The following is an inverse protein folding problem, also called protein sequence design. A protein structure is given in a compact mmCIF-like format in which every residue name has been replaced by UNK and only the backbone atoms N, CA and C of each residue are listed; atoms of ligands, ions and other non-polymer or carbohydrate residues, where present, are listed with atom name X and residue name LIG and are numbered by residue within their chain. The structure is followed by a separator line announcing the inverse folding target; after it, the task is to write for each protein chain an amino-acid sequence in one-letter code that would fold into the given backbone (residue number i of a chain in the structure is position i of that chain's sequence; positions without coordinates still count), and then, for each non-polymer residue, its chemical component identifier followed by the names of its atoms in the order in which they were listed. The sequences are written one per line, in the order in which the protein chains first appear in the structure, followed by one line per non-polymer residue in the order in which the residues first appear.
data_IF_716966808583
#
_entry.id   IF_716966808583
#
_cell.length_a   1.000
_cell.length_b   1.000
_cell.length_c   1.000
_cell.angle_alpha   90.00
_cell.angle_beta   90.00
_cell.angle_gamma   90.00
#
_symmetry.space_group_name_H-M   'P 1'
#
loop_
_entity.id
_entity.type
_entity.pdbx_description
1 polymer ?
#
# COMPACT_ATOMS: atom_id res chain seq x y z
N UNK A 1 10.95 19.08 2.71
CA UNK A 1 9.92 20.10 2.34
C UNK A 1 9.75 20.62 1.74
N UNK A 2 9.14 20.66 0.14
CA UNK A 2 8.93 21.52 -0.43
C UNK A 2 7.27 21.93 0.05
N UNK A 3 7.45 23.46 0.15
CA UNK A 3 6.29 24.67 0.23
C UNK A 3 5.43 24.47 -1.14
N UNK A 4 4.30 24.44 -1.60
CA UNK A 4 3.48 24.89 -2.44
C UNK A 4 2.50 25.82 -2.46
N UNK A 5 2.73 26.79 -3.09
CA UNK A 5 1.33 27.64 -2.66
C UNK A 5 0.48 27.53 -3.92
N UNK A 6 -0.91 27.02 -3.67
CA UNK A 6 -1.98 27.60 -4.76
C UNK A 6 -3.53 28.36 -3.89
N UNK A 7 -3.47 29.40 -4.60
CA UNK A 7 -4.50 30.41 -3.88
C UNK A 7 -5.01 30.52 -2.50
N UNK A 8 -3.44 31.18 -2.60
CA UNK A 8 -3.22 32.11 -0.88
C UNK A 8 -3.35 30.81 0.29
N UNK A 9 -3.65 29.33 -0.23
CA UNK A 9 -3.13 28.46 1.04
C UNK A 9 -2.22 27.95 1.08
N UNK A 10 -1.46 27.45 2.35
CA UNK A 10 0.08 27.13 2.26
C UNK A 10 -0.34 25.52 2.49
N UNK A 11 0.18 24.46 1.81
CA UNK A 11 0.26 23.11 2.01
C UNK A 11 1.35 22.43 2.48
N UNK A 12 0.85 21.63 3.69
CA UNK A 12 2.29 20.38 4.19
C UNK A 12 2.04 19.67 3.83
N UNK A 13 3.08 18.84 2.62
CA UNK A 13 2.94 17.61 2.15
C UNK A 13 4.19 16.90 3.65
N UNK A 14 3.74 15.89 4.38
CA UNK A 14 3.90 15.66 5.18
C UNK A 14 4.05 13.67 4.96
N UNK A 15 5.39 13.30 4.46
CA UNK A 15 5.55 11.98 4.12
C UNK A 15 6.18 11.18 5.55
N UNK A 16 5.38 10.72 5.60
CA UNK A 16 5.33 9.85 7.18
C UNK A 16 6.47 8.53 6.24
N UNK A 17 7.39 8.16 6.51
CA UNK A 17 8.20 7.08 6.26
C UNK A 17 8.09 5.73 7.47
N UNK A 18 7.26 4.92 7.31
CA UNK A 18 7.55 3.60 8.04
C UNK A 18 8.43 2.84 7.87
N UNK A 19 9.57 2.74 8.55
CA UNK A 19 10.72 1.84 8.08
C UNK A 19 10.12 0.46 8.19
N UNK A 20 10.72 -0.67 6.65
CA UNK A 20 9.67 -1.79 6.38
C UNK A 20 10.83 -3.12 7.64
N UNK A 21 11.73 -2.93 8.41
CA UNK A 21 12.49 -3.68 9.15
C UNK A 21 12.14 -4.34 9.87
N UNK A 22 11.70 -5.39 10.53
CA UNK A 22 11.64 -5.88 11.89
C UNK A 22 13.16 -5.98 12.42
N UNK A 23 14.35 -6.13 11.87
CA UNK A 23 15.23 -6.89 12.46
C UNK A 23 16.98 -5.97 12.42
N UNK A 24 16.83 -5.02 13.36
CA UNK A 24 18.11 -4.16 13.84
C UNK A 24 17.84 -3.41 14.69
N UNK A 25 18.48 -3.63 15.97
CA UNK A 25 19.26 -2.77 17.26
C UNK A 25 19.93 -1.93 17.22
N UNK A 26 19.89 -0.77 16.78
CA UNK A 26 20.77 0.46 16.51
C UNK A 26 21.43 0.66 18.63
N UNK A 27 22.51 0.22 18.26
CA UNK A 27 23.50 1.03 19.48
C UNK A 27 24.50 1.84 18.39
N UNK A 28 24.65 3.34 18.99
CA UNK A 28 25.39 3.75 18.59
C UNK A 28 24.84 5.31 17.81
N UNK A 29 24.94 6.60 18.54
CA UNK A 29 25.23 7.64 17.66
C UNK A 29 25.87 8.19 16.97
N UNK A 30 24.81 8.60 15.55
CA UNK A 30 25.24 9.42 14.36
C UNK A 30 24.55 9.92 13.99
N UNK A 31 24.53 11.33 13.53
CA UNK A 31 24.20 12.07 13.24
C UNK A 31 23.75 12.44 11.73
N UNK A 32 22.62 13.07 11.69
CA UNK A 32 22.23 13.32 10.21
C UNK A 32 22.69 14.30 9.33
N UNK A 33 23.17 14.27 8.11
CA UNK A 33 23.81 14.98 7.51
C UNK A 33 22.62 15.43 6.60
N UNK A 34 22.77 16.90 6.18
CA UNK A 34 21.55 17.64 5.69
C UNK A 34 22.46 18.06 4.09
N UNK A 35 22.24 17.52 3.46
CA UNK A 35 22.87 18.00 1.61
C UNK A 35 22.29 19.19 1.24
N UNK A 36 22.61 20.21 0.89
CA UNK A 36 22.49 21.32 0.67
C UNK A 36 22.23 21.29 -1.20
N UNK A 37 20.94 21.39 -1.90
CA UNK A 37 21.09 21.72 -3.17
C UNK A 37 20.98 22.77 -3.55
N UNK A 38 21.85 23.49 -4.59
CA UNK A 38 21.81 24.72 -4.85
C UNK A 38 21.28 24.85 -6.32
N UNK A 39 20.67 25.80 -6.80
CA UNK A 39 19.58 25.71 -8.05
C UNK A 39 20.45 25.87 -9.23
N UNK A 40 20.78 24.86 -10.41
CA UNK A 40 21.69 25.03 -11.89
C UNK A 40 20.53 24.96 -12.88
N UNK A 41 19.85 25.56 -13.49
CA UNK A 41 19.34 25.24 -15.25
C UNK A 41 17.63 24.32 -15.22
N UNK A 42 17.16 24.83 -16.15
CA UNK A 42 16.03 24.03 -16.75
C UNK A 42 16.50 22.99 -17.67
N UNK A 43 15.49 21.70 -17.94
CA UNK A 43 16.15 20.94 -19.06
C UNK A 43 16.37 19.47 -18.43
N UNK A 44 15.64 19.03 -17.84
CA UNK A 44 15.55 17.05 -18.03
C UNK A 44 14.43 16.83 -16.94
N UNK A 45 13.23 16.00 -17.75
CA UNK A 45 12.49 15.48 -16.66
C UNK A 45 12.80 14.22 -15.81
N UNK A 46 13.30 14.63 -14.48
CA UNK A 46 13.50 13.23 -13.37
C UNK A 46 11.78 12.99 -13.18
N UNK A 47 11.84 11.63 -13.60
CA UNK A 47 10.25 11.09 -13.20
C UNK A 47 10.02 10.78 -12.11
N UNK A 48 9.36 11.93 -11.21
CA UNK A 48 9.08 11.72 -9.72
C UNK A 48 7.64 11.02 -9.75
N UNK A 49 7.91 9.62 -8.97
CA UNK A 49 6.45 8.63 -9.06
C UNK A 49 5.27 9.56 -7.84
N UNK A 50 3.83 9.97 -8.50
CA UNK A 50 3.19 10.69 -8.06
C UNK A 50 2.07 9.67 -7.24
N UNK A 51 2.10 9.35 -6.44
CA UNK A 51 0.47 9.19 -5.96
C UNK A 51 -0.16 9.83 -5.22
N UNK A 52 -1.33 9.87 -6.73
CA UNK A 52 -2.34 10.95 -6.43
C UNK A 52 -3.48 10.27 -5.87
N UNK A 53 -3.61 11.01 -4.16
CA UNK A 53 -5.21 10.47 -3.59
C UNK A 53 -5.98 11.63 -3.88
N UNK A 54 -7.16 11.10 -4.63
CA UNK A 54 -7.98 11.92 -4.57
C UNK A 54 -9.21 12.05 -4.14
N UNK A 55 -8.91 13.38 -3.25
CA UNK A 55 -9.99 14.32 -2.61
C UNK A 55 -10.97 14.50 -3.54
N UNK A 56 -12.67 13.49 -2.83
CA UNK A 56 -13.80 13.73 -3.30
C UNK A 56 -14.43 14.88 -2.30
N UNK A 57 -13.71 16.07 -3.00
CA UNK A 57 -14.35 17.21 -2.67
C UNK A 57 -15.94 17.34 -2.21
N UNK A 58 -16.58 17.36 -1.37
CA UNK A 58 -18.19 17.90 -1.37
C UNK A 58 -18.90 19.26 -0.83
N UNK A 59 -19.29 20.05 -1.95
CA UNK A 59 -19.13 21.18 -2.38
C UNK A 59 -20.36 21.78 -1.15
N UNK A 60 -19.71 22.01 0.27
CA UNK A 60 -20.21 22.78 0.67
C UNK A 60 -20.08 24.53 1.56
N UNK A 61 -20.69 25.26 0.90
CA UNK A 61 -19.98 26.60 1.39
C UNK A 61 -20.16 27.02 2.93
N UNK A 62 -18.98 27.50 3.61
CA UNK A 62 -18.97 27.56 4.98
C UNK A 62 -19.91 29.01 5.31
N UNK A 63 -21.28 28.76 5.93
CA UNK A 63 -21.77 30.07 6.92
C UNK A 63 -20.96 30.77 8.18
N UNK A 64 -19.70 30.85 8.28
CA UNK A 64 -19.42 32.03 9.60
C UNK A 64 -20.40 32.22 10.26
N UNK A 65 -20.82 31.60 11.70
CA UNK A 65 -21.29 32.33 12.72
C UNK A 65 -20.32 33.34 13.76
N UNK A 66 -20.67 34.51 13.11
CA UNK A 66 -20.47 35.63 14.14
C UNK A 66 -20.92 35.37 15.46
N UNK A 67 -20.21 35.59 16.59
CA UNK A 67 -20.36 35.40 17.89
C UNK A 67 -19.91 37.32 18.38
N UNK A 68 -21.23 38.38 18.66
CA UNK A 68 -20.75 39.33 18.83
C UNK A 68 -20.72 38.97 21.03
N UNK A 69 -20.18 39.97 21.25
CA UNK A 69 -20.02 40.22 22.72
C UNK A 69 -21.08 40.63 23.25
N UNK A 70 -21.74 40.25 23.87
CA UNK A 70 -23.27 40.48 24.94
C UNK A 70 -22.67 40.30 26.89
N UNK A 71 -22.19 41.11 27.06
CA UNK A 71 -21.85 41.29 28.71
C UNK A 71 -23.07 41.23 29.30
N UNK A 72 -23.60 40.02 30.12
CA UNK A 72 -24.74 40.08 31.08
C UNK A 72 -24.37 39.23 32.55
N UNK A 73 -24.46 40.29 33.55
CA UNK A 73 -23.88 40.73 35.16
C UNK A 73 -23.66 39.02 36.01
N UNK A 74 -23.13 39.22 36.87
CA UNK A 74 -22.98 38.10 38.31
C UNK A 74 -24.07 38.15 39.02
N UNK A 75 -25.30 37.26 38.70
CA UNK A 75 -25.63 37.48 40.28
C UNK A 75 -25.69 36.15 40.70
N UNK A 76 -25.62 36.20 41.85
CA UNK A 76 -25.84 34.88 43.01
C UNK A 76 -27.02 34.15 42.77
N UNK A 77 -27.11 32.33 42.84
CA UNK A 77 -27.07 31.77 43.59
C UNK A 77 -26.95 30.68 44.03
N UNK A 78 -26.35 30.67 45.22
CA UNK A 78 -26.00 28.90 44.93
C UNK A 78 -27.03 27.88 45.26
N UNK A 79 -26.79 26.64 44.11
CA UNK A 79 -26.99 25.61 44.88
C UNK A 79 -26.13 24.35 43.90
N UNK A 80 -25.99 23.87 45.13
CA UNK A 80 -24.96 22.58 45.08
C UNK A 80 -25.54 21.45 44.52
N UNK A 81 -24.88 21.13 43.38
CA UNK A 81 -24.88 19.62 42.74
C UNK A 81 -23.89 19.48 43.05
N UNK A 82 -23.51 18.49 43.85
CA UNK A 82 -22.43 17.93 43.19
C UNK A 82 -22.73 16.65 42.42
N UNK A 83 -21.62 16.54 41.06
CA UNK A 83 -21.39 15.71 40.01
C UNK A 83 -20.56 14.76 40.24
N UNK A 84 -20.35 14.07 41.27
CA UNK A 84 -19.95 12.40 41.81
C UNK A 84 -20.26 11.44 40.39
N UNK A 85 -20.13 11.55 39.05
CA UNK A 85 -20.18 10.04 38.68
C UNK A 85 -19.39 9.66 37.19
N UNK A 86 -18.65 8.93 36.85
CA UNK A 86 -18.31 8.52 35.73
C UNK A 86 -19.60 7.95 35.10
N UNK A 87 -19.94 8.44 34.32
CA UNK A 87 -20.78 8.47 32.78
C UNK A 87 -20.74 6.92 32.74
N UNK A 88 -21.49 5.53 32.29
CA UNK A 88 -21.87 4.39 31.73
C UNK A 88 -20.71 4.56 30.19
N UNK A 89 -20.75 5.22 29.66
CA UNK A 89 -20.23 5.05 28.31
C UNK A 89 -18.58 5.33 28.61
N UNK A 90 -17.63 5.69 29.44
CA UNK A 90 -16.21 5.63 29.04
C UNK A 90 -15.39 4.13 29.40
N UNK A 91 -16.09 3.05 29.86
CA UNK A 91 -15.42 1.65 30.21
C UNK A 91 -15.51 0.32 29.34
N UNK A 92 -15.90 1.11 27.70
CA UNK A 92 -16.19 -0.11 27.00
C UNK A 92 -15.94 0.03 26.03
N UNK A 93 -14.33 0.43 25.41
CA UNK A 93 -13.93 0.96 24.09
C UNK A 93 -13.67 -0.22 23.04
N UNK A 94 -12.73 -1.57 23.65
CA UNK A 94 -11.79 -2.22 22.34
C UNK A 94 -13.41 -3.03 22.23
N UNK A 95 -14.31 -3.04 22.11
CA UNK A 95 -15.57 -4.15 21.76
C UNK A 95 -16.38 -2.94 20.48
N UNK A 96 -16.31 -2.32 20.54
CA UNK A 96 -16.74 -1.03 19.88
C UNK A 96 -16.03 -0.59 18.87
N UNK A 97 -14.85 -1.07 19.25
CA UNK A 97 -14.01 -0.97 17.97
C UNK A 97 -13.40 -1.56 17.32
N UNK A 98 -13.45 -3.17 17.63
CA UNK A 98 -12.81 -4.08 16.44
C UNK A 98 -14.00 -4.67 15.75
N UNK A 99 -13.53 -5.02 14.46
CA UNK A 99 -14.34 -5.53 13.47
C UNK A 99 -15.22 -6.57 14.03
N UNK A 100 -15.83 -6.82 13.07
CA UNK A 100 -17.01 -7.86 13.31
C UNK A 100 -16.00 -9.51 13.25
N UNK A 101 -16.81 -10.18 14.22
CA UNK A 101 -15.75 -11.39 14.60
C UNK A 101 -15.74 -12.68 13.27
N UNK A 102 -14.64 -12.79 12.59
CA UNK A 102 -14.73 -13.75 11.54
C UNK A 102 -15.72 -14.53 11.81
N UNK A 103 -16.46 -15.49 10.81
CA UNK A 103 -17.18 -17.18 11.13
C UNK A 103 -15.88 -17.68 10.38
N UNK A 104 -15.82 -19.17 10.98
CA UNK A 104 -15.17 -20.01 10.68
C UNK A 104 -15.48 -20.77 9.33
N UNK A 105 -14.38 -20.47 8.59
CA UNK A 105 -14.28 -21.06 7.02
C UNK A 105 -13.87 -22.21 6.65
N UNK A 106 -14.99 -22.86 5.90
CA UNK A 106 -14.24 -24.01 5.24
C UNK A 106 -13.79 -23.66 4.10
N UNK A 107 -12.52 -24.02 3.97
CA UNK A 107 -11.72 -23.88 2.64
C UNK A 107 -11.59 -24.67 1.72
N UNK A 108 -12.52 -25.74 1.99
CA UNK A 108 -12.97 -26.63 0.79
C UNK A 108 -14.50 -26.48 0.01
N UNK A 109 -15.18 -25.52 0.96
CA UNK A 109 -16.34 -25.81 0.53
C UNK A 109 -16.69 -24.26 0.21
N UNK A 110 -16.44 -22.80 1.06
CA UNK A 110 -16.62 -21.99 1.09
C UNK A 110 -15.67 -20.99 0.31
N UNK A 111 -15.76 -19.82 -1.12
CA UNK A 111 -15.32 -18.85 -1.20
C UNK A 111 -15.12 -17.84 -0.64
N UNK A 112 -13.97 -16.91 -0.72
CA UNK A 112 -13.86 -15.55 0.07
C UNK A 112 -14.26 -14.47 -1.05
N UNK A 113 -15.24 -13.64 -0.76
CA UNK A 113 -15.14 -12.11 -1.74
C UNK A 113 -14.68 -11.12 -1.01
N UNK A 114 -14.09 -10.24 -1.56
CA UNK A 114 -13.70 -9.25 -0.67
C UNK A 114 -13.39 -7.91 -2.04
N UNK A 115 -13.66 -6.57 -1.51
CA UNK A 115 -13.06 -5.92 -2.37
C UNK A 115 -11.82 -5.06 -2.01
N UNK A 116 -10.87 -4.99 -3.16
CA UNK A 116 -9.41 -4.55 -3.06
C UNK A 116 -9.24 -2.98 -2.53
N UNK A 117 -8.70 -2.46 -1.97
CA UNK A 117 -8.06 -1.52 -1.21
C UNK A 117 -6.93 -0.98 -1.83
N UNK A 118 -5.76 -2.00 -1.64
CA UNK A 118 -4.37 -1.70 -1.75
C UNK A 118 -4.31 -3.00 -2.24
N UNK A 119 -2.88 -3.06 -3.17
CA UNK A 119 -1.74 -4.05 -4.16
C UNK A 119 -0.51 -3.60 -3.33
N UNK A 120 0.68 -4.22 -2.93
CA UNK A 120 1.61 -4.25 -3.14
C UNK A 120 2.51 -6.05 -3.35
N UNK A 121 3.93 -6.06 -3.40
CA UNK A 121 4.63 -7.10 -3.21
C UNK A 121 5.28 -7.55 -2.84
N UNK A 122 5.74 -8.34 -2.10
CA UNK A 122 7.56 -8.38 -1.57
C UNK A 122 7.93 -9.74 -2.00
N UNK A 123 9.49 -9.90 -1.73
CA UNK A 123 10.18 -10.91 -2.15
C UNK A 123 10.49 -11.65 -1.14
N UNK A 124 9.69 -12.62 -1.46
CA UNK A 124 9.67 -14.18 -0.41
C UNK A 124 9.84 -15.91 -1.22
N UNK A 125 10.45 -16.41 -0.37
CA UNK A 125 10.67 -17.89 -0.91
C UNK A 125 9.01 -18.25 -0.59
N UNK A 126 8.97 -19.14 -1.55
CA UNK A 126 7.89 -20.74 -1.69
C UNK A 126 8.21 -21.67 -1.20
N UNK A 127 7.32 -22.24 -0.53
CA UNK A 127 7.70 -23.78 0.22
C UNK A 127 8.69 -24.76 -0.81
N UNK A 128 9.33 -24.33 -1.78
CA UNK A 128 10.15 -24.96 -2.17
C UNK A 128 11.75 -24.04 -2.10
N UNK A 129 11.67 -23.41 -1.07
CA UNK A 129 12.74 -22.05 -1.05
C UNK A 129 13.08 -21.35 -2.19
N UNK A 130 12.12 -21.34 -2.95
CA UNK A 130 12.74 -20.37 -4.82
C UNK A 130 12.06 -19.08 -3.92
N UNK A 131 13.19 -18.15 -4.10
CA UNK A 131 13.33 -16.67 -4.17
C UNK A 131 12.02 -16.16 -5.34
N UNK A 132 10.81 -15.48 -5.17
CA UNK A 132 10.02 -14.96 -6.06
C UNK A 132 9.45 -13.83 -5.69
N UNK A 133 9.13 -12.63 -6.63
CA UNK A 133 7.98 -11.81 -5.85
C UNK A 133 6.60 -12.58 -5.70
N UNK A 134 6.23 -11.80 -4.85
CA UNK A 134 4.26 -12.08 -4.15
C UNK A 134 3.87 -10.79 -3.98
N UNK A 135 3.03 -11.27 -4.99
CA UNK A 135 1.89 -9.59 -4.68
C UNK A 135 0.52 -9.87 -3.22
N UNK A 136 0.62 -8.72 -2.79
CA UNK A 136 -0.24 -8.75 -1.62
C UNK A 136 -1.49 -7.75 -2.11
N UNK A 137 -2.84 -8.22 -1.69
CA UNK A 137 -3.92 -8.21 -2.07
C UNK A 137 -4.67 -7.41 -0.10
N UNK A 138 -4.61 -6.33 -0.34
CA UNK A 138 -5.82 -5.75 0.81
C UNK A 138 -6.72 -5.67 0.82
N UNK A 139 -8.00 -5.95 1.44
CA UNK A 139 -9.25 -5.29 1.12
C UNK A 139 -10.09 -5.73 2.29
N UNK A 140 -11.37 -5.77 2.39
CA UNK A 140 -12.65 -6.19 2.96
C UNK A 140 -13.40 -6.46 2.50
N UNK A 141 -14.34 -7.65 3.58
CA UNK A 141 -15.49 -8.12 2.72
C UNK A 141 -16.47 -7.60 2.98
N UNK A 142 -17.37 -7.75 1.68
CA UNK A 142 -19.24 -7.61 2.06
C UNK A 142 -19.87 -7.09 3.36
N UNK A 143 -19.09 -7.95 4.85
CA UNK A 143 -19.30 -8.39 5.82
C UNK A 143 -18.64 -7.57 7.13
N UNK A 144 -17.62 -6.98 6.30
CA UNK A 144 -16.53 -5.95 6.90
C UNK A 144 -15.14 -6.94 7.57
N UNK A 145 -15.30 -7.66 7.11
CA UNK A 145 -13.63 -8.58 7.80
C UNK A 145 -12.93 -8.17 6.84
N UNK A 146 -11.58 -7.86 7.40
CA UNK A 146 -10.80 -7.41 6.65
C UNK A 146 -9.37 -8.71 6.04
N UNK A 147 -9.24 -8.31 4.56
CA UNK A 147 -8.59 -9.98 4.44
C UNK A 147 -6.81 -9.21 3.83
N UNK A 148 -6.28 -9.99 3.78
CA UNK A 148 -5.10 -10.11 2.98
C UNK A 148 -4.72 -11.33 2.05
N UNK A 149 -4.43 -11.08 0.99
CA UNK A 149 -4.59 -12.28 0.21
C UNK A 149 -2.92 -12.47 -0.35
N UNK A 150 -2.18 -13.51 -0.47
CA UNK A 150 -0.84 -13.08 -1.07
C UNK A 150 -0.91 -14.61 -2.30
N UNK A 151 -0.92 -13.74 -3.11
CA UNK A 151 -0.68 -14.40 -4.68
C UNK A 151 0.77 -14.56 -5.32
N UNK A 152 0.75 -16.22 -5.62
CA UNK A 152 2.06 -16.03 -6.26
C UNK A 152 2.30 -16.79 -8.24
N UNK A 153 3.38 -16.60 -8.16
CA UNK A 153 3.32 -17.02 -10.13
C UNK A 153 3.69 -16.01 -10.82
N UNK A 154 3.50 -14.79 -10.19
CA UNK A 154 3.13 -13.89 -11.53
C UNK A 154 4.57 -13.24 -11.58
N UNK A 155 5.33 -13.75 -13.03
CA UNK A 155 6.66 -13.46 -13.16
C UNK A 155 7.08 -11.69 -14.23
N UNK A 156 7.86 -10.76 -13.76
CA UNK A 156 7.96 -10.12 -14.66
C UNK A 156 8.38 -10.27 -16.01
N UNK A 157 7.82 -9.46 -16.68
CA UNK A 157 8.67 -9.33 -18.01
C UNK A 157 8.97 -8.17 -18.76
N UNK A 158 9.66 -7.82 -20.40
CA UNK A 158 9.67 -7.26 -21.11
C UNK A 158 9.61 -7.54 -22.17
N UNK A 159 9.59 -6.78 -23.31
CA UNK A 159 9.71 -7.11 -24.55
C UNK A 159 10.94 -6.18 -25.48
N UNK A 160 11.49 -7.07 -25.96
CA UNK A 160 12.61 -6.88 -27.21
C UNK A 160 12.57 -7.04 -28.43
N UNK A 161 12.94 -5.78 -29.41
CA UNK A 161 13.04 -6.08 -30.85
C UNK A 161 13.92 -7.43 -30.87
N UNK A 162 13.32 -8.45 -32.39
CA UNK A 162 13.29 -9.25 -32.20
C UNK A 162 14.94 -9.13 -33.49
N UNK A 163 16.38 -9.33 -33.34
CA UNK A 163 17.22 -9.62 -34.10
C UNK A 163 17.57 -9.74 -35.36
N UNK A 164 18.08 -9.63 -36.31
CA UNK A 164 17.76 -9.60 -37.87
C UNK A 164 18.12 -11.57 -38.39
N UNK A 165 17.81 -12.19 -38.78
CA UNK A 165 17.84 -13.42 -38.68
C UNK A 165 17.88 -14.40 -37.03
N UNK A 166 17.37 -13.72 -36.28
CA UNK A 166 16.70 -14.93 -35.31
C UNK A 166 15.92 -15.56 -35.71
N UNK A 167 15.90 -16.77 -34.80
CA UNK A 167 14.91 -17.39 -35.56
C UNK A 167 15.05 -18.82 -33.99
N UNK A 168 13.87 -19.32 -33.94
CA UNK A 168 13.49 -20.65 -32.49
C UNK A 168 14.98 -21.15 -31.97
N UNK A 169 15.61 -21.64 -33.37
CA UNK A 169 16.46 -22.04 -32.84
C UNK A 169 18.18 -21.78 -32.01
N UNK A 170 17.79 -19.68 -31.92
CA UNK A 170 18.88 -19.36 -31.23
C UNK A 170 18.17 -18.85 -29.88
N UNK A 171 16.92 -19.21 -29.58
CA UNK A 171 16.47 -19.02 -27.97
C UNK A 171 17.31 -19.65 -27.20
N UNK A 172 17.38 -20.80 -26.88
CA UNK A 172 18.53 -21.46 -26.06
C UNK A 172 19.62 -20.69 -25.39
N UNK A 173 20.14 -20.80 -26.73
CA UNK A 173 21.42 -19.94 -26.46
C UNK A 173 21.79 -18.99 -25.94
N UNK A 174 20.46 -18.05 -26.92
CA UNK A 174 20.49 -16.35 -26.25
C UNK A 174 20.10 -16.28 -24.70
N UNK A 175 18.99 -17.03 -24.35
CA UNK A 175 18.35 -17.23 -22.55
C UNK A 175 19.55 -17.30 -21.88
N UNK A 176 20.48 -18.55 -22.37
CA UNK A 176 21.55 -18.74 -21.27
C UNK A 176 22.52 -17.47 -21.26
N UNK A 177 22.72 -17.11 -22.71
CA UNK A 177 23.92 -15.86 -22.40
C UNK A 177 23.16 -14.97 -21.40
N UNK A 178 21.96 -14.59 -22.31
CA UNK A 178 21.29 -13.13 -21.23
C UNK A 178 21.43 -13.60 -19.97
N UNK A 179 20.95 -14.85 -19.44
CA UNK A 179 21.03 -15.19 -18.17
C UNK A 179 22.40 -14.87 -17.10
N UNK A 180 23.67 -15.14 -18.20
CA UNK A 180 24.89 -15.63 -17.18
C UNK A 180 25.33 -14.01 -17.37
N UNK A 181 24.95 -12.98 -18.21
CA UNK A 181 25.40 -11.85 -18.04
C UNK A 181 24.78 -10.99 -16.90
N UNK A 182 23.57 -11.19 -16.65
CA UNK A 182 22.51 -10.85 -15.46
C UNK A 182 22.90 -11.23 -14.23
N UNK A 183 23.74 -12.62 -14.46
CA UNK A 183 23.83 -13.15 -13.10
C UNK A 183 25.58 -12.75 -12.51
N UNK A 184 26.07 -12.29 -13.72
CA UNK A 184 27.81 -11.41 -13.51
C UNK A 184 27.48 -10.27 -13.16
N UNK A 185 26.84 -9.67 -13.48
CA UNK A 185 26.18 -7.89 -12.91
C UNK A 185 25.89 -7.88 -11.18
N UNK A 186 24.96 -9.18 -11.48
CA UNK A 186 24.52 -8.68 -9.57
C UNK A 186 25.78 -9.72 -8.59
N UNK A 187 26.40 -10.00 -8.86
CA UNK A 187 27.84 -10.33 -8.19
C UNK A 187 27.69 -10.09 -6.67
N UNK A 188 27.60 -10.81 -5.70
CA UNK A 188 27.50 -11.06 -4.18
C UNK A 188 26.10 -11.29 -3.84
N UNK A 189 24.77 -11.92 -4.79
CA UNK A 189 23.84 -12.25 -4.18
C UNK A 189 23.11 -13.72 -4.66
N UNK A 190 24.15 -15.07 -4.17
CA UNK A 190 24.05 -16.05 -3.99
C UNK A 190 22.11 -16.64 -4.08
N UNK A 191 21.75 -15.76 -3.83
CA UNK A 191 20.01 -16.81 -3.73
C UNK A 191 19.82 -16.68 -5.05
N UNK A 192 19.66 -16.28 -5.83
CA UNK A 192 19.16 -16.11 -7.54
C UNK A 192 19.92 -17.09 -8.83
N UNK A 193 19.52 -18.29 -8.74
CA UNK A 193 20.01 -19.13 -9.16
C UNK A 193 19.37 -18.92 -10.93
N UNK A 194 18.65 -18.62 -11.40
CA UNK A 194 18.46 -18.14 -12.69
C UNK A 194 17.97 -16.83 -12.70
N UNK A 195 18.39 -15.62 -13.14
CA UNK A 195 18.01 -14.58 -13.68
C UNK A 195 16.78 -14.35 -14.77
N UNK A 196 17.43 -15.16 -15.52
CA UNK A 196 15.97 -15.21 -16.90
C UNK A 196 15.64 -16.33 -17.08
N UNK A 197 14.14 -16.58 -16.43
CA UNK A 197 13.48 -17.98 -16.56
C UNK A 197 12.97 -18.57 -18.06
N UNK A 198 12.81 -17.37 -19.00
CA UNK A 198 12.19 -17.97 -20.19
C UNK A 198 12.10 -16.73 -21.37
N UNK A 199 12.29 -17.13 -22.44
CA UNK A 199 12.21 -15.88 -23.80
C UNK A 199 11.64 -16.71 -24.74
N UNK A 200 10.54 -16.61 -25.13
CA UNK A 200 9.99 -16.35 -26.24
C UNK A 200 9.26 -15.76 -27.33
N UNK A 201 8.90 -16.29 -28.46
CA UNK A 201 8.48 -15.89 -29.25
C UNK A 201 7.21 -14.84 -29.51
N UNK A 202 7.24 -13.63 -29.71
CA UNK A 202 5.92 -12.92 -29.68
C UNK A 202 5.27 -11.98 -30.57
N UNK A 203 4.40 -12.44 -31.77
CA UNK A 203 3.80 -11.72 -32.69
C UNK A 203 3.32 -10.45 -32.23
N UNK A 204 3.88 -8.91 -32.09
CA UNK A 204 2.98 -7.97 -31.55
C UNK A 204 3.17 -6.80 -32.48
N UNK A 205 2.49 -5.43 -31.83
CA UNK A 205 2.58 -4.46 -32.92
C UNK A 205 3.13 -3.47 -31.86
N UNK A 206 4.12 -2.75 -32.59
CA UNK A 206 4.36 -1.14 -31.89
C UNK A 206 3.12 -0.20 -32.26
N UNK A 207 3.37 0.32 -30.92
CA UNK A 207 2.19 1.62 -31.19
C UNK A 207 2.65 2.25 -31.22
N UNK A 208 3.78 3.22 -31.67
CA UNK A 208 4.50 4.40 -32.25
C UNK A 208 4.35 3.71 -33.95
N UNK A 209 3.85 4.37 -35.10
CA UNK A 209 3.95 4.47 -35.90
C UNK A 209 2.56 3.85 -36.34
N UNK A 210 1.87 3.71 -37.95
CA UNK A 210 1.10 3.09 -38.52
C UNK A 210 1.43 2.22 -39.41
N UNK A 211 1.31 0.60 -39.17
CA UNK A 211 1.29 -0.60 -39.59
C UNK A 211 0.99 -1.16 -40.62
N UNK A 212 -0.61 -0.66 -40.72
CA UNK A 212 -1.83 -1.77 -41.88
C UNK A 212 -1.96 -2.97 -40.94
N UNK A 213 -2.00 -2.96 -39.52
CA UNK A 213 -2.09 -4.31 -38.87
C UNK A 213 -1.13 -5.18 -38.96
N UNK A 214 0.24 -5.43 -39.77
CA UNK A 214 1.24 -5.79 -39.95
C UNK A 214 1.57 -6.00 -38.34
N UNK A 215 1.70 -7.22 -37.89
CA UNK A 215 2.30 -8.18 -36.90
C UNK A 215 4.24 -8.34 -37.17
N UNK A 216 4.92 -7.70 -36.34
CA UNK A 216 6.60 -8.00 -36.31
C UNK A 216 6.58 -9.25 -34.84
N UNK A 217 7.44 -9.81 -35.12
CA UNK A 217 7.64 -10.82 -34.39
C UNK A 217 9.11 -10.30 -32.69
N UNK A 218 8.51 -10.32 -31.67
CA UNK A 218 9.37 -9.66 -31.00
C UNK A 218 9.87 -10.91 -29.88
N UNK A 219 11.02 -10.50 -29.04
CA UNK A 219 11.13 -11.26 -27.65
C UNK A 219 10.58 -11.14 -26.48
N UNK A 220 9.57 -11.73 -26.30
CA UNK A 220 9.24 -11.53 -24.65
C UNK A 220 10.21 -11.83 -23.48
N UNK A 221 10.71 -11.59 -22.52
CA UNK A 221 11.63 -12.14 -22.16
C UNK A 221 10.89 -11.59 -20.17
N UNK A 222 11.12 -13.07 -20.25
CA UNK A 222 10.51 -13.04 -18.48
C UNK A 222 11.74 -13.30 -17.40
N UNK A 223 11.93 -12.61 -16.50
CA UNK A 223 13.06 -12.82 -15.63
C UNK A 223 12.29 -12.75 -14.10
N UNK A 224 13.24 -13.59 -12.99
CA UNK A 224 12.71 -14.10 -12.07
C UNK A 224 12.69 -13.04 -10.70
N UNK A 225 13.08 -11.85 -10.97
CA UNK A 225 12.86 -10.26 -10.05
C UNK A 225 12.48 -9.13 -10.49
N UNK A 226 11.89 -8.47 -10.33
CA UNK A 226 11.41 -7.01 -11.16
C UNK A 226 12.64 -6.09 -11.13
N UNK A 227 13.49 -6.24 -10.26
CA UNK A 227 14.66 -5.37 -10.13
C UNK A 227 15.78 -6.36 -10.89
N UNK A 228 15.44 -7.34 -11.73
CA UNK A 228 16.43 -7.81 -12.60
C UNK A 228 15.89 -7.24 -14.22
N UNK A 229 14.94 -6.54 -14.57
CA UNK A 229 14.46 -5.88 -15.90
C UNK A 229 14.99 -4.81 -15.93
N UNK A 230 15.56 -3.65 -15.18
CA UNK A 230 16.33 -2.48 -15.57
C UNK A 230 17.79 -2.88 -15.91
N UNK A 231 18.73 -4.58 -15.40
CA UNK A 231 19.49 -4.92 -15.77
C UNK A 231 19.75 -5.16 -17.40
N UNK A 232 18.81 -6.44 -16.85
CA UNK A 232 18.49 -7.26 -18.39
C UNK A 232 18.35 -5.83 -19.51
N UNK A 233 17.20 -5.04 -19.41
CA UNK A 233 17.43 -4.13 -20.63
C UNK A 233 18.73 -3.52 -20.78
N UNK A 234 19.34 -3.02 -20.08
CA UNK A 234 20.51 -2.53 -19.73
C UNK A 234 21.55 -3.28 -20.48
N UNK A 235 21.57 -4.28 -20.44
CA UNK A 235 22.71 -5.57 -21.31
C UNK A 235 22.01 -5.30 -22.46
N UNK A 236 20.72 -5.53 -22.75
CA UNK A 236 20.12 -5.85 -24.30
C UNK A 236 20.80 -4.69 -25.30
N UNK A 237 20.17 -3.23 -24.61
CA UNK A 237 20.26 -1.73 -24.95
C UNK A 237 21.77 -1.33 -25.23
N UNK A 238 22.87 -2.19 -24.88
CA UNK A 238 24.29 -1.88 -24.92
C UNK A 238 24.91 -2.73 -25.93
N UNK A 239 23.87 -3.68 -25.99
CA UNK A 239 24.52 -4.85 -27.20
C UNK A 239 25.85 -5.73 -26.24
N UNK A 240 25.65 -5.76 -24.74
CA UNK A 240 26.13 -6.70 -24.00
C UNK A 240 26.38 -8.15 -24.40
N UNK A 241 25.12 -8.27 -24.80
CA UNK A 241 24.71 -9.89 -24.95
C UNK A 241 25.18 -10.51 -26.72
N UNK A 242 26.30 -11.74 -26.23
CA UNK A 242 26.66 -11.93 -27.34
C UNK A 242 26.38 -13.56 -27.54
N UNK A 243 25.33 -13.98 -28.44
CA UNK A 243 25.10 -15.42 -28.61
C UNK A 243 25.70 -15.87 -29.68
N UNK A 244 26.56 -17.21 -29.34
CA UNK A 244 27.48 -18.09 -30.61
C UNK A 244 26.34 -18.08 -31.77
N UNK A 245 26.89 -17.95 -33.37
CA UNK A 245 26.37 -17.66 -34.39
C UNK A 245 25.06 -16.56 -34.39
N UNK A 246 25.43 -15.57 -33.24
CA UNK A 246 24.18 -14.31 -33.58
C UNK A 246 24.74 -13.07 -32.60
N UNK A 247 25.09 -12.18 -33.75
CA UNK A 247 26.06 -11.03 -33.19
C UNK A 247 24.89 -9.76 -33.03
N UNK A 248 23.88 -9.86 -31.90
CA UNK A 248 22.83 -8.94 -32.32
C UNK A 248 23.53 -7.30 -31.73
N UNK A 249 23.68 -6.09 -32.16
CA UNK A 249 23.79 -5.21 -31.42
C UNK A 249 22.35 -3.86 -31.14
N UNK A 250 22.85 -3.60 -30.04
CA UNK A 250 22.04 -3.06 -29.52
C UNK A 250 20.34 -2.61 -29.33
N UNK A 251 20.03 -4.28 -28.83
CA UNK A 251 18.25 -4.85 -29.15
C UNK A 251 17.43 -2.86 -28.13
N UNK A 252 16.42 -2.22 -28.99
CA UNK A 252 14.77 -1.50 -28.49
C UNK A 252 14.59 -2.96 -27.74
N UNK A 253 14.26 -2.08 -26.62
CA UNK A 253 13.33 -2.72 -25.32
C UNK A 253 11.81 -2.07 -25.40
N UNK A 254 10.77 -2.68 -25.34
CA UNK A 254 9.47 -2.24 -24.70
C UNK A 254 9.08 -2.57 -23.65
N UNK A 255 7.98 -1.60 -23.05
CA UNK A 255 7.03 -1.97 -21.98
C UNK A 255 8.40 -2.39 -20.49
N UNK A 256 9.40 -2.60 -20.83
CA UNK A 256 10.37 -2.63 -19.60
C UNK A 256 10.46 -1.71 -18.52
N UNK A 257 10.16 -0.46 -18.37
CA UNK A 257 9.59 0.43 -17.80
C UNK A 257 8.25 0.68 -16.85
N UNK A 258 7.43 -0.61 -17.07
CA UNK A 258 6.26 -0.49 -16.50
C UNK A 258 6.73 -1.49 -15.51
N UNK A 259 5.78 -0.46 -13.76
CA UNK A 259 5.91 -1.09 -12.24
C UNK A 259 5.47 -2.36 -12.76
N UNK A 260 5.67 -3.33 -11.42
CA UNK A 260 5.00 -4.94 -11.24
C UNK A 260 3.69 -4.97 -10.93
N UNK A 261 3.49 -4.09 -10.17
CA UNK A 261 1.89 -4.42 -9.30
C UNK A 261 1.13 -3.51 -10.93
N UNK A 262 1.53 -2.58 -11.60
CA UNK A 262 1.30 -2.22 -12.60
C UNK A 262 0.24 -3.40 -13.66
N UNK A 263 1.67 -4.14 -14.02
CA UNK A 263 1.97 -5.01 -14.93
C UNK A 263 1.07 -6.21 -14.18
N UNK A 264 0.55 -6.66 -13.29
CA UNK A 264 -0.10 -7.79 -12.73
C UNK A 264 -1.48 -7.23 -12.85
N UNK A 265 -1.83 -5.80 -12.29
CA UNK A 265 -3.24 -5.39 -12.73
C UNK A 265 -3.69 -5.25 -14.33
N UNK A 266 -2.72 -4.90 -14.76
CA UNK A 266 -3.45 -4.87 -16.23
C UNK A 266 -3.55 -6.14 -17.05
N UNK A 267 -2.30 -7.25 -16.58
CA UNK A 267 -2.84 -8.29 -17.31
C UNK A 267 -3.65 -9.39 -16.80
N UNK A 268 -4.46 -9.08 -15.52
CA UNK A 268 -5.55 -10.05 -14.75
C UNK A 268 -6.72 -8.86 -14.58
N UNK A 269 -6.72 -8.19 -15.70
CA UNK A 269 -7.49 -7.28 -15.15
C UNK A 269 -8.05 -6.69 -13.97
N UNK A 270 -7.18 -6.83 -12.96
CA UNK A 270 -7.48 -6.54 -12.13
C UNK A 270 -7.60 -4.30 -11.75
N UNK A 271 -8.59 -3.91 -11.80
CA UNK A 271 -8.80 -2.55 -11.45
C UNK A 271 -8.86 -2.14 -9.91
N UNK A 272 -8.82 -0.53 -10.34
CA UNK A 272 -8.44 -0.55 -8.82
C UNK A 272 -10.10 -0.08 -7.89
N UNK A 273 -9.93 -0.71 -6.84
CA UNK A 273 -11.28 -1.04 -5.66
C UNK A 273 -12.29 -2.31 -6.41
N UNK A 274 -11.81 -3.09 -7.50
CA UNK A 274 -13.05 -3.89 -7.86
C UNK A 274 -12.58 -5.54 -6.50
N UNK A 275 -14.27 -5.94 -6.81
CA UNK A 275 -14.17 -7.19 -6.11
C UNK A 275 -13.75 -8.54 -6.76
N UNK A 276 -12.56 -9.48 -5.82
CA UNK A 276 -11.82 -10.44 -6.10
C UNK A 276 -12.72 -11.48 -5.52
N UNK A 277 -13.39 -12.73 -5.65
CA UNK A 277 -13.41 -14.10 -5.46
C UNK A 277 -12.41 -14.68 -5.11
N UNK A 278 -11.98 -15.39 -4.42
CA UNK A 278 -11.30 -16.90 -4.54
C UNK A 278 -11.91 -17.70 -4.17
N UNK A 279 -12.06 -19.01 -5.45
CA UNK A 279 -12.87 -19.81 -5.41
C UNK A 279 -12.58 -20.98 -4.01
N UNK A 280 -13.72 -22.03 -3.54
CA UNK A 280 -13.51 -22.87 -3.07
C UNK A 280 -12.42 -23.87 -3.10
N UNK A 281 -11.60 -24.49 -2.35
CA UNK A 281 -10.82 -25.13 -2.09
C UNK A 281 -9.38 -24.82 -3.14
N UNK A 282 -9.75 -23.33 -3.94
CA UNK A 282 -8.45 -22.59 -4.48
C UNK A 282 -7.07 -21.85 -3.60
N UNK A 283 -7.93 -21.93 -2.28
CA UNK A 283 -6.95 -21.14 -1.28
C UNK A 283 -6.54 -21.71 0.37
N UNK A 284 -5.87 -21.59 1.02
CA UNK A 284 -5.68 -22.07 2.34
C UNK A 284 -5.56 -20.73 3.53
N UNK A 285 -6.33 -20.89 4.43
CA UNK A 285 -5.54 -19.70 5.59
C UNK A 285 -4.54 -19.93 5.97
N UNK A 286 -3.68 -18.71 5.98
CA UNK A 286 -2.65 -19.30 6.85
C UNK A 286 -2.46 -19.09 8.02
N UNK A 287 -1.71 -19.93 9.02
CA UNK A 287 -1.25 -20.51 10.28
C UNK A 287 -1.06 -19.22 10.92
N UNK A 288 -1.02 -19.18 12.26
CA UNK A 288 -0.49 -17.90 13.15
C UNK A 288 0.72 -17.94 12.96
N UNK A 289 1.60 -18.78 12.72
CA UNK A 289 3.25 -18.57 12.93
C UNK A 289 3.58 -18.13 11.73
N UNK A 290 2.75 -18.10 10.51
CA UNK A 290 3.17 -17.92 9.63
C UNK A 290 2.48 -16.64 8.77
N UNK A 291 1.36 -15.81 9.70
CA UNK A 291 1.11 -14.38 9.19
C UNK A 291 1.89 -13.48 8.84
N UNK A 292 1.50 -12.15 8.32
CA UNK A 292 2.44 -11.66 7.44
C UNK A 292 1.75 -10.17 8.20
N UNK A 293 0.05 -10.32 8.10
CA UNK A 293 -0.57 -9.21 8.15
C UNK A 293 -1.37 -9.04 9.81
N UNK A 294 -2.06 -7.89 9.76
CA UNK A 294 -3.12 -7.93 11.02
C UNK A 294 -3.97 -8.20 10.53
N UNK A 295 -4.52 -8.40 9.63
CA UNK A 295 -5.57 -8.79 8.64
C UNK A 295 -6.75 -9.96 9.60
N UNK A 296 -7.90 -10.42 9.55
CA UNK A 296 -8.69 -10.93 10.36
C UNK A 296 -8.59 -12.64 9.40
N UNK A 297 -8.49 -11.92 8.23
CA UNK A 297 -8.63 -12.99 6.90
C UNK A 297 -7.20 -12.80 5.94
N UNK A 298 -6.20 -13.67 6.15
CA UNK A 298 -5.26 -14.20 5.99
C UNK A 298 -4.99 -15.65 4.91
N UNK A 299 -5.01 -15.59 3.71
CA UNK A 299 -4.91 -16.70 2.71
C UNK A 299 -3.76 -16.61 1.83
N UNK A 300 -3.74 -17.77 1.61
CA UNK A 300 -2.77 -18.23 0.74
C UNK A 300 -2.65 -19.15 0.12
N UNK A 301 -1.65 -20.14 -0.57
CA UNK A 301 -1.86 -21.26 -1.61
C UNK A 301 -1.68 -22.44 -0.88
N UNK A 302 -3.15 -22.93 -1.28
CA UNK A 302 -3.32 -24.13 -0.42
C UNK A 302 -2.26 -25.65 -0.80
N UNK A 303 -1.97 -26.07 -2.17
CA UNK A 303 -1.32 -27.21 -1.80
C UNK A 303 -0.25 -27.39 -3.08
N UNK A 304 1.45 -27.79 -2.44
CA UNK A 304 2.49 -28.14 -3.53
C UNK A 304 2.15 -28.30 -5.12
N UNK A 305 1.34 -28.12 -5.94
CA UNK A 305 1.26 -28.34 -7.24
C UNK A 305 0.61 -27.65 -8.24
N UNK A 306 -0.51 -26.57 -7.46
CA UNK A 306 -1.57 -25.36 -8.07
C UNK A 306 -1.23 -24.29 -6.67
N UNK A 307 -0.82 -23.65 -7.22
CA UNK A 307 -0.44 -21.88 -6.53
C UNK A 307 -2.24 -21.60 -6.14
N UNK A 308 -2.59 -20.75 -5.62
CA UNK A 308 -3.15 -19.47 -5.77
C UNK A 308 -2.39 -18.77 -7.11
N UNK A 309 -2.28 -19.93 -8.22
CA UNK A 309 -1.72 -19.15 -9.11
C UNK A 309 -2.71 -17.40 -9.61
N UNK A 310 -1.98 -16.81 -9.93
CA UNK A 310 -2.38 -15.49 -10.32
C UNK A 310 -3.76 -15.83 -11.50
N UNK A 311 -3.84 -16.96 -12.02
CA UNK A 311 -4.97 -17.21 -12.49
C UNK A 311 -6.06 -18.08 -11.91
N UNK A 312 -6.20 -18.43 -10.60
CA UNK A 312 -7.05 -19.43 -9.98
C UNK A 312 -7.93 -18.37 -9.06
N UNK A 313 -7.75 -16.99 -8.97
CA UNK A 313 -8.40 -15.97 -8.62
C UNK A 313 -9.68 -15.32 -9.63
N UNK A 314 -10.61 -14.98 -9.57
CA UNK A 314 -11.58 -14.21 -10.37
C UNK A 314 -11.79 -12.63 -10.09
N UNK A 315 -11.59 -12.43 -10.84
CA UNK A 315 -12.14 -10.19 -10.94
C UNK A 315 -13.24 -10.28 -11.51
N UNK A 316 -13.84 -9.35 -10.97
CA UNK A 316 -15.52 -8.94 -11.01
C UNK A 316 -15.09 -8.00 -11.34
N UNK A 317 -15.41 -7.25 -12.86
CA UNK A 317 -15.86 -5.66 -13.34
C UNK A 317 -16.58 -4.82 -12.68
N UNK A 318 -16.02 -4.08 -12.20
CA UNK A 318 -16.71 -2.81 -11.23
C UNK A 318 -18.49 -2.35 -11.57
N UNK A 319 -19.49 -3.00 -12.16
CA UNK A 319 -20.81 -3.41 -12.93
C UNK A 319 -21.42 -3.69 -12.44
N UNK A 320 -22.71 -3.40 -12.38
CA UNK A 320 -24.24 -3.98 -11.73
C UNK A 320 -24.24 -4.32 -10.40
N UNK A 321 -24.05 -6.17 -9.63
CA UNK A 321 -24.17 -6.16 -8.23
C UNK A 321 -22.69 -6.08 -8.37
N UNK A 322 -21.68 -5.79 -8.77
CA UNK A 322 -20.52 -5.37 -8.17
C UNK A 322 -20.00 -4.15 -8.49
N UNK A 323 -20.87 -2.98 -8.25
CA UNK A 323 -20.65 -1.69 -8.25
C UNK A 323 -20.69 -1.18 -6.90
N UNK A 324 -21.05 -2.18 -5.97
CA UNK A 324 -21.03 -1.96 -4.33
C UNK A 324 -19.62 -2.01 -3.87
N UNK A 325 -20.18 -0.93 -2.69
CA UNK A 325 -18.67 -0.80 -1.61
C UNK A 325 -19.13 -1.27 -0.62
N UNK A 326 -17.65 -2.01 -0.55
CA UNK A 326 -17.47 -2.49 1.19
C UNK A 326 -17.52 -1.48 2.19
N UNK A 327 -18.32 -2.18 3.12
CA UNK A 327 -17.63 -1.54 4.15
C UNK A 327 -16.49 -0.65 4.98
N UNK A 328 -16.19 -0.08 4.31
CA UNK A 328 -14.61 0.46 4.48
C UNK A 328 -14.49 1.11 5.78
N UNK A 329 -13.97 1.46 7.04
CA UNK A 329 -13.61 2.50 7.90
C UNK A 329 -12.60 3.11 7.72
N UNK A 330 -13.12 4.64 7.33
CA UNK A 330 -12.55 5.76 7.07
C UNK A 330 -12.19 6.58 8.44
N UNK A 331 -10.83 6.34 8.97
CA UNK A 331 -10.43 7.43 10.39
C UNK A 331 -10.37 9.02 10.06
N UNK A 332 -10.96 9.92 10.34
CA UNK A 332 -10.18 11.21 10.46
C UNK A 332 -9.72 11.67 12.10
N UNK A 333 -8.32 12.10 11.60
CA UNK A 333 -8.04 12.70 12.50
C UNK A 333 -7.10 13.75 12.34
N UNK A 334 -7.14 14.57 14.13
CA UNK A 334 -6.48 16.01 14.12
C UNK A 334 -5.38 16.27 15.13
N UNK A 335 -4.67 17.22 14.65
CA UNK A 335 -3.33 16.88 16.35
C UNK A 335 -3.57 18.51 16.74
N UNK A 336 -3.05 18.93 18.14
CA UNK A 336 -2.89 20.08 18.71
C UNK A 336 -1.86 19.76 19.11
N UNK A 337 -0.74 20.70 19.31
CA UNK A 337 0.53 20.99 19.70
C UNK A 337 0.70 22.51 20.74
N UNK A 338 1.27 22.49 21.56
CA UNK A 338 1.74 23.51 22.41
C UNK A 338 3.20 24.00 21.97
N UNK A 339 2.90 25.17 21.46
CA UNK A 339 3.79 25.80 20.32
C UNK A 339 4.62 27.17 21.35
N UNK A 340 5.60 27.92 21.34
CA UNK A 340 5.80 28.73 21.62
C UNK A 340 5.81 29.79 20.98
N UNK A 341 5.37 30.83 21.44
CA UNK A 341 5.22 32.54 21.17
C UNK A 341 5.61 33.02 20.45
N UNK A 342 4.84 32.87 18.78
CA UNK A 342 5.31 33.61 17.87
C UNK A 342 6.27 32.85 16.88
N UNK A 343 6.22 31.41 17.29
CA UNK A 343 7.16 30.66 16.45
C UNK A 343 5.99 29.22 15.94
N UNK A 344 6.20 28.54 14.78
CA UNK A 344 5.39 27.36 14.58
C UNK A 344 5.84 26.18 15.11
N UNK A 345 5.16 25.82 15.59
CA UNK A 345 5.57 24.40 16.20
C UNK A 345 6.60 23.50 15.15
N UNK A 346 7.63 22.99 16.33
CA UNK A 346 9.02 22.44 15.95
C UNK A 346 9.00 21.18 16.33
N UNK A 347 8.90 19.67 16.15
CA UNK A 347 8.75 18.58 16.60
C UNK A 347 9.70 18.18 17.32
N UNK A 348 10.61 18.71 17.61
CA UNK A 348 11.88 18.24 18.60
C UNK A 348 11.56 19.56 19.82
N UNK A 349 10.26 20.22 20.45
CA UNK A 349 10.57 21.37 20.78
C UNK A 349 9.16 21.32 21.20
N UNK A 350 8.18 21.44 20.76
CA UNK A 350 6.47 21.70 21.02
C UNK A 350 6.14 20.28 21.19
N UNK A 351 5.65 19.86 22.37
CA UNK A 351 4.31 18.71 22.21
C UNK A 351 3.26 18.48 21.80
N UNK A 352 2.97 17.57 21.36
CA UNK A 352 1.54 17.23 20.88
C UNK A 352 1.21 16.96 21.98
N UNK A 353 -0.17 17.78 22.56
CA UNK A 353 -0.74 17.54 23.25
C UNK A 353 -2.53 16.98 23.22
N UNK A 354 -2.97 16.86 22.02
CA UNK A 354 -4.12 16.40 22.11
C UNK A 354 -4.32 15.70 20.62
N UNK A 355 -5.00 14.74 20.59
CA UNK A 355 -5.43 13.92 19.22
C UNK A 355 -6.82 13.30 19.22
N UNK A 356 -7.86 14.38 18.26
CA UNK A 356 -9.16 13.55 18.25
C UNK A 356 -9.30 12.86 17.28
N UNK A 357 -10.22 12.10 17.20
CA UNK A 357 -10.63 11.12 16.44
C UNK A 357 -11.82 10.97 15.97
N UNK A 358 -12.24 10.23 14.50
CA UNK A 358 -13.35 10.21 14.25
C UNK A 358 -13.33 8.93 13.34
N UNK A 359 -14.58 8.36 13.10
CA UNK A 359 -14.42 6.78 12.35
C UNK A 359 -15.61 6.74 12.06
N UNK A 360 -16.42 6.35 10.46
CA UNK A 360 -17.21 6.26 10.18
C UNK A 360 -17.00 4.83 8.94
N UNK A 361 -18.13 4.06 8.92
CA UNK A 361 -18.62 3.43 8.14
C UNK A 361 -18.55 3.70 6.94
N UNK A 362 -18.19 3.41 5.50
CA UNK A 362 -18.51 4.04 4.06
C UNK A 362 -19.96 3.41 4.01
N UNK A 363 -20.85 4.39 3.98
CA UNK A 363 -22.72 4.11 3.53
C UNK A 363 -23.12 4.71 4.63
N UNK A 364 -22.12 4.64 6.28
CA UNK A 364 -23.10 5.47 7.51
C UNK A 364 -23.08 6.62 7.34
N UNK A 365 -24.33 7.26 7.83
CA UNK A 365 -24.48 8.63 8.33
C UNK A 365 -23.74 9.30 9.00
N UNK A 366 -23.48 8.42 10.43
CA UNK A 366 -23.01 8.85 11.86
C UNK A 366 -21.61 8.12 12.12
N UNK A 367 -20.44 8.60 12.68
CA UNK A 367 -19.21 8.57 13.64
C UNK A 367 -19.84 7.32 14.49
N UNK A 368 -19.41 6.15 14.39
CA UNK A 368 -19.63 5.43 15.27
C UNK A 368 -18.58 5.05 16.40
N UNK A 369 -17.53 5.71 16.27
CA UNK A 369 -16.17 6.21 17.54
C UNK A 369 -16.21 7.78 17.24
N UNK A 370 -16.00 8.43 18.22
CA UNK A 370 -15.55 9.75 18.57
C UNK A 370 -14.55 9.75 19.92
N UNK A 371 -13.52 10.30 19.85
CA UNK A 371 -12.66 9.84 20.69
C UNK A 371 -11.78 11.12 20.87
N UNK A 372 -11.13 11.40 21.87
CA UNK A 372 -10.28 12.71 21.97
C UNK A 372 -9.14 12.12 22.48
N UNK A 373 -8.02 11.81 22.58
CA UNK A 373 -6.63 11.55 23.35
C UNK A 373 -6.11 13.08 24.03
N UNK A 374 -5.93 12.99 25.38
CA UNK A 374 -5.75 14.88 25.68
C UNK A 374 -4.24 14.91 26.69
N UNK A 375 -3.28 15.09 26.83
CA UNK A 375 -2.20 15.73 27.61
C UNK A 375 -3.08 16.10 29.24
N UNK A 376 -2.64 15.73 30.00
CA UNK A 376 -3.28 16.19 31.42
C UNK A 376 -4.77 16.05 31.34
N UNK A 377 -5.43 16.46 32.21
CA UNK A 377 -6.81 15.88 32.22
C UNK A 377 -7.77 16.98 31.58
N UNK A 378 -8.76 16.77 31.28
CA UNK A 378 -9.73 17.10 30.43
C UNK A 378 -11.19 16.87 30.85
N UNK A 379 -12.23 17.71 31.14
CA UNK A 379 -13.50 17.81 30.87
C UNK A 379 -14.18 16.84 30.39
N UNK A 380 -15.28 16.07 30.59
CA UNK A 380 -16.26 15.10 29.68
C UNK A 380 -16.93 15.91 28.77
N UNK A 381 -16.60 14.90 27.35
CA UNK A 381 -17.37 15.97 26.05
C UNK A 381 -18.84 15.47 26.04
N UNK A 382 -20.04 15.04 25.86
CA UNK A 382 -21.63 14.65 25.55
C UNK A 382 -20.81 14.10 24.01
N UNK A 383 -20.98 12.53 24.11
CA UNK A 383 -20.91 11.93 22.83
C UNK A 383 -19.39 12.02 22.12
N UNK A 384 -18.73 11.92 23.23
CA UNK A 384 -17.27 12.19 22.85
C UNK A 384 -16.81 11.10 23.75
N UNK A 385 -15.53 9.93 23.77
CA UNK A 385 -14.81 9.46 24.95
C UNK A 385 -13.14 10.50 25.12
N UNK A 386 -13.27 10.93 26.45
CA UNK A 386 -12.19 11.60 26.75
C UNK A 386 -11.21 10.79 27.22
N UNK A 387 -9.63 10.34 26.58
CA UNK A 387 -8.40 9.39 27.09
C UNK A 387 -8.00 10.41 27.35
N UNK A 388 -7.52 10.80 29.07
CA UNK A 388 -6.51 11.93 29.41
C UNK A 388 -5.30 11.02 29.84
N UNK A 389 -4.34 11.48 29.34
CA UNK A 389 -2.86 10.72 29.58
C UNK A 389 -2.02 11.72 30.55
N UNK A 390 -0.72 11.10 30.83
CA UNK A 390 0.19 12.19 31.84
C UNK A 390 0.86 12.54 31.11
N UNK A 391 1.71 11.53 30.39
CA UNK A 391 2.53 12.40 29.63
C UNK A 391 2.41 11.98 27.99
N UNK A 392 3.66 12.18 27.38
CA UNK A 392 3.03 12.55 25.58
C UNK A 392 3.53 11.26 25.35
N UNK A 393 4.37 10.30 25.52
CA UNK A 393 4.80 9.01 25.70
C UNK A 393 3.31 8.27 25.49
N UNK A 394 2.53 7.92 26.68
CA UNK A 394 1.69 7.49 26.69
C UNK A 394 0.04 7.59 25.98
N UNK A 395 0.14 8.71 25.42
CA UNK A 395 -0.94 9.37 24.57
C UNK A 395 -0.37 9.16 23.28
N UNK A 396 0.78 8.73 22.90
CA UNK A 396 0.82 8.57 21.59
C UNK A 396 1.28 6.81 21.47
N UNK A 397 1.38 6.27 22.34
CA UNK A 397 1.38 5.04 22.90
C UNK A 397 -0.22 4.18 22.90
N UNK A 398 -0.79 5.03 23.48
CA UNK A 398 -2.56 4.84 23.49
C UNK A 398 -3.31 4.95 22.42
N UNK A 399 -3.21 5.83 21.22
CA UNK A 399 -3.24 6.66 20.28
C UNK A 399 -2.66 5.08 19.32
N UNK A 400 -1.50 4.89 19.23
CA UNK A 400 -1.13 3.73 18.31
C UNK A 400 -2.05 2.39 18.68
N UNK A 401 -2.10 2.15 19.32
CA UNK A 401 -2.78 1.03 20.11
C UNK A 401 -4.61 1.03 19.74
N UNK A 402 -5.06 2.11 19.84
CA UNK A 402 -6.64 2.65 19.54
C UNK A 402 -6.59 2.36 18.68
N UNK A 403 -5.47 2.74 17.07
CA UNK A 403 -5.14 2.82 16.25
C UNK A 403 -5.52 1.12 15.04
N UNK A 404 -4.36 0.29 15.76
CA UNK A 404 -4.11 -1.31 16.04
C UNK A 404 -5.44 -1.80 16.23
N UNK A 405 -6.29 -0.91 17.40
CA UNK A 405 -7.37 -1.97 17.77
C UNK A 405 -8.27 -2.03 16.76
N UNK A 406 -8.89 -0.59 15.52
CA UNK A 406 -9.70 -0.67 14.25
C UNK A 406 -9.37 -1.94 13.45
N UNK A 407 -8.14 -3.09 13.51
CA UNK A 407 -7.38 -3.87 12.87
C UNK A 407 -8.02 -5.19 13.89
N UNK A 408 -7.87 -5.23 15.26
CA UNK A 408 -8.20 -6.45 16.01
C UNK A 408 -9.91 -7.00 15.82
N UNK A 409 -9.65 -8.33 15.56
CA UNK A 409 -11.12 -9.38 15.73
C UNK A 409 -11.40 -8.64 17.15
N UNK A 410 -12.91 -8.85 17.52
CA UNK A 410 -13.17 -9.01 19.01
C UNK A 410 -13.42 -10.42 18.95
N UNK A 411 -12.91 -10.87 20.09
CA UNK A 411 -12.45 -12.21 20.55
C UNK A 411 -14.08 -12.77 20.60
#
# INVERSE_FOLDING_TARGET
PCLFEHNNQKFIQVKLVVNPDPLRPFFGSGSAIVKKVDPVHPYLPVAEKSVIFLFIMADRKPTLAHLEDDDVDFSSNVDSQELEGEGPEQAATSSKLARPPMKEIDTNTEAIIFQTIDLDFYIGDDEDDQTQPIVRMFGVTKGGNSTCCHVYGFQPYFYAQLPDGFDKVHLNAFQAELNQKVLDEIRGNRTIRNAVLVIQLKDCQDIRGFTFNAKTSFLKITVSLPKLVPIARRILETGACQSPGFNSKNLLTYESNVDFEIRFMVDLDVNGCCWIELPASKYKLRTNQKRQSRCQIEVCKKNVRAEISYKDFIVYACENEWADIAPFRVLSFDIECAGRKGVFPEPDKDPVIQIANMVVRQGEKEPFIRNVFTLNSCAPIVGSQVVSCKTEDELLDLFDSDISGFYKTSS
#
